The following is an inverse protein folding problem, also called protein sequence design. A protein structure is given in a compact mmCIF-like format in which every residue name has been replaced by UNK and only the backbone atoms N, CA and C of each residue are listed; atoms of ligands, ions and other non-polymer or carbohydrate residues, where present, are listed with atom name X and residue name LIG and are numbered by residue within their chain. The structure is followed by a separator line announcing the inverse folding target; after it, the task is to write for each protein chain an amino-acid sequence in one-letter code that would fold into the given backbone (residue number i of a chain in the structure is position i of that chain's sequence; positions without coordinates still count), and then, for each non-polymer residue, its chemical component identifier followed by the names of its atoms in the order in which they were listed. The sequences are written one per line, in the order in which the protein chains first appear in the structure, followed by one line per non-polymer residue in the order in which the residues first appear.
data_IF_698387738664
#
_entry.id   IF_698387738664
#
_cell.length_a   1.000
_cell.length_b   1.000
_cell.length_c   1.000
_cell.angle_alpha   90.00
_cell.angle_beta   90.00
_cell.angle_gamma   90.00
#
_symmetry.space_group_name_H-M   'P 1'
#
loop_
_entity.id
_entity.type
_entity.pdbx_description
1 polymer ?
#
# COMPACT_ATOMS: atom_id res chain seq x y z
N UNK A 1 22.10 4.61 -6.04
CA UNK A 1 21.52 5.39 -4.65
C UNK A 1 21.27 4.03 -3.90
N UNK A 2 21.77 4.29 -2.59
CA UNK A 2 21.49 2.83 -1.50
C UNK A 2 20.77 4.03 -0.68
N UNK A 3 19.46 3.88 -0.26
CA UNK A 3 18.52 3.77 0.31
C UNK A 3 18.89 4.01 1.91
N UNK A 4 19.00 5.32 2.34
CA UNK A 4 19.34 5.09 4.05
C UNK A 4 18.38 4.71 4.80
N UNK A 5 17.08 4.36 4.59
CA UNK A 5 15.63 3.72 5.37
C UNK A 5 15.81 2.17 5.46
N UNK A 6 15.52 1.76 6.35
CA UNK A 6 14.55 0.36 6.89
C UNK A 6 16.35 -0.29 7.51
N UNK A 7 17.48 0.51 7.79
CA UNK A 7 18.48 -0.10 8.95
C UNK A 7 18.51 -0.13 9.78
N UNK A 8 17.37 -0.81 10.70
CA UNK A 8 17.80 -1.13 12.17
C UNK A 8 16.72 -0.32 13.01
N UNK A 9 17.20 0.23 14.38
CA UNK A 9 16.69 0.56 15.27
C UNK A 9 15.69 1.92 15.13
N UNK A 10 16.75 3.15 14.09
CA UNK A 10 16.73 4.43 13.80
C UNK A 10 16.29 4.52 12.14
N UNK A 11 15.30 3.64 12.26
CA UNK A 11 14.50 4.22 10.67
C UNK A 11 13.50 5.23 11.16
N UNK A 12 12.79 6.22 10.21
CA UNK A 12 12.24 6.92 10.71
C UNK A 12 10.98 6.88 11.41
N UNK A 13 10.22 5.55 10.81
CA UNK A 13 9.07 5.39 11.21
C UNK A 13 9.51 4.58 12.54
N UNK A 14 10.00 3.52 12.75
CA UNK A 14 10.29 3.31 14.23
C UNK A 14 10.24 4.00 15.16
N UNK A 15 11.13 5.56 14.86
CA UNK A 15 11.27 6.74 15.54
C UNK A 15 9.69 7.35 16.44
N UNK A 16 8.96 7.35 15.58
CA UNK A 16 7.68 8.52 15.00
C UNK A 16 6.55 7.61 16.00
N UNK A 17 6.69 6.75 15.65
CA UNK A 17 5.64 5.48 16.06
C UNK A 17 5.35 5.20 17.25
N UNK A 18 4.92 5.22 18.52
CA UNK A 18 5.48 5.00 20.04
C UNK A 18 4.86 3.35 19.76
N UNK A 19 5.51 2.56 20.66
CA UNK A 19 6.15 1.10 20.86
C UNK A 19 4.86 0.09 20.06
N UNK A 20 5.77 0.07 18.61
CA UNK A 20 5.06 -1.09 18.13
C UNK A 20 4.96 -2.34 18.69
N UNK A 21 5.88 -2.46 19.75
CA UNK A 21 5.62 -3.55 20.98
C UNK A 21 3.97 -3.39 21.52
N UNK A 22 3.66 -2.71 21.53
CA UNK A 22 1.99 -2.37 22.09
C UNK A 22 0.70 -2.53 20.87
N UNK A 23 1.19 -2.51 19.92
CA UNK A 23 0.17 -2.83 18.61
C UNK A 23 0.42 -3.81 18.21
N UNK A 24 -0.68 -4.33 18.47
CA UNK A 24 -1.11 -6.24 18.03
C UNK A 24 -1.51 -5.83 16.15
N UNK A 25 -0.33 -6.16 15.42
CA UNK A 25 -0.12 -5.46 13.95
C UNK A 25 -0.24 -7.21 13.43
N UNK A 26 -1.33 -7.12 13.19
CA UNK A 26 -1.19 -8.80 12.01
C UNK A 26 -2.22 -9.02 11.55
N UNK A 27 -2.13 -8.98 10.35
CA UNK A 27 -0.85 -8.97 9.37
C UNK A 27 0.31 -8.12 8.36
N UNK A 28 1.51 -7.84 8.49
CA UNK A 28 1.52 -6.91 7.21
C UNK A 28 1.77 -7.28 6.07
N UNK A 29 0.66 -6.99 5.43
CA UNK A 29 0.24 -6.84 3.85
C UNK A 29 0.92 -5.76 2.71
N UNK A 30 1.67 -5.92 1.66
CA UNK A 30 2.29 -5.69 0.83
C UNK A 30 1.59 -5.98 -0.44
N UNK A 31 1.10 -4.54 -1.18
CA UNK A 31 0.44 -4.77 -2.54
C UNK A 31 1.19 -5.35 -3.49
N UNK A 32 2.85 -4.83 -3.58
CA UNK A 32 4.11 -4.93 -4.51
C UNK A 32 5.52 -4.38 -3.80
N UNK A 33 6.37 -5.03 -4.88
CA UNK A 33 7.59 -5.41 -4.02
C UNK A 33 8.94 -4.09 -4.06
N UNK A 34 8.22 -3.15 -5.08
CA UNK A 34 9.18 -1.66 -4.65
C UNK A 34 9.40 -1.19 -3.61
N UNK A 35 10.75 -0.91 -3.14
CA UNK A 35 11.18 -0.53 -2.42
C UNK A 35 10.32 0.43 -1.36
N UNK A 36 9.48 1.31 -1.83
CA UNK A 36 8.59 2.50 -1.22
C UNK A 36 7.95 1.45 -0.77
N UNK A 37 7.24 0.64 -0.90
CA UNK A 37 6.27 -0.14 -0.22
C UNK A 37 6.64 -1.33 0.56
N UNK A 38 8.38 -1.65 0.74
CA UNK A 38 8.49 -2.89 0.98
C UNK A 38 9.73 -2.94 2.16
N UNK A 39 10.35 -2.07 2.18
CA UNK A 39 11.63 -1.62 2.69
C UNK A 39 11.39 -1.98 4.20
N UNK A 40 10.49 -1.45 4.70
CA UNK A 40 10.59 -1.80 6.31
C UNK A 40 9.44 -2.41 6.75
N UNK A 41 8.81 -2.74 5.84
CA UNK A 41 7.74 -3.83 6.24
C UNK A 41 8.00 -5.30 6.80
N UNK A 42 9.04 -5.71 6.12
CA UNK A 42 9.90 -7.12 7.05
C UNK A 42 10.27 -6.87 8.06
N UNK A 43 10.97 -5.17 8.86
CA UNK A 43 11.19 -5.40 9.72
C UNK A 43 10.21 -4.87 10.87
N UNK A 44 9.06 -4.16 10.45
CA UNK A 44 8.16 -4.03 11.17
C UNK A 44 6.94 -5.33 11.39
N UNK A 45 7.29 -6.90 10.29
CA UNK A 45 6.76 -7.71 10.71
C UNK A 45 7.99 -8.85 11.90
N UNK A 46 9.23 -8.68 12.06
CA UNK A 46 9.97 -8.98 13.03
C UNK A 46 9.46 -8.31 14.10
N UNK A 47 9.05 -7.00 14.34
CA UNK A 47 9.22 -6.22 15.60
C UNK A 47 7.60 -6.15 15.99
N UNK A 48 6.61 -6.37 15.33
CA UNK A 48 5.49 -6.71 15.88
C UNK A 48 4.76 -8.27 16.31
N UNK A 49 6.41 -9.42 15.79
CA UNK A 49 5.64 -10.82 15.31
C UNK A 49 4.19 -10.73 14.32
N UNK A 50 4.59 -10.35 13.60
CA UNK A 50 3.45 -10.30 12.54
C UNK A 50 3.87 -10.83 11.26
N UNK A 51 2.91 -11.59 10.41
CA UNK A 51 3.14 -11.83 9.15
C UNK A 51 3.78 -11.49 8.25
N UNK A 52 4.39 -11.73 7.33
CA UNK A 52 4.39 -10.31 6.25
C UNK A 52 4.06 -11.73 4.81
N UNK A 53 2.53 -10.76 4.73
CA UNK A 53 1.91 -11.10 3.42
C UNK A 53 1.72 -10.37 2.19
N UNK A 54 2.56 -10.65 1.12
CA UNK A 54 2.68 -10.53 0.01
C UNK A 54 3.01 -11.70 -1.27
N UNK A 55 3.58 -11.09 -2.65
CA UNK A 55 4.04 -11.99 -3.35
C UNK A 55 5.40 -12.58 -3.18
N UNK A 56 5.51 -13.75 -4.14
CA UNK A 56 7.00 -14.30 -4.00
C UNK A 56 8.52 -13.36 -3.53
N UNK A 57 8.42 -12.05 -4.56
CA UNK A 57 9.12 -11.41 -3.86
C UNK A 57 9.31 -10.33 -2.94
N UNK A 58 8.22 -10.47 -2.26
CA UNK A 58 8.00 -9.57 -1.00
C UNK A 58 8.57 -10.70 0.25
N UNK A 59 7.93 -12.13 -0.28
CA UNK A 59 8.29 -13.25 1.17
C UNK A 59 10.52 -13.25 0.63
N UNK A 60 10.94 -13.39 -0.82
CA UNK A 60 12.59 -13.05 -0.78
C UNK A 60 12.99 -11.85 0.42
N UNK A 61 12.01 -10.96 -0.04
CA UNK A 61 12.71 -9.57 1.32
C UNK A 61 12.37 -10.16 2.76
N UNK A 62 11.46 -10.63 2.60
CA UNK A 62 11.10 -10.99 4.31
C UNK A 62 12.47 -12.37 4.41
N UNK A 63 12.75 -13.37 3.87
CA UNK A 63 13.49 -14.11 4.19
C UNK A 63 15.31 -13.87 4.75
N UNK A 64 15.03 -12.87 3.28
CA UNK A 64 16.50 -11.92 3.42
C UNK A 64 16.65 -10.98 4.69
N UNK A 65 15.58 -10.82 5.40
CA UNK A 65 16.07 -9.88 6.83
C UNK A 65 15.82 -10.78 7.62
N UNK A 66 15.71 -11.87 7.17
CA UNK A 66 15.45 -13.02 8.67
C UNK A 66 14.26 -13.80 9.33
N UNK A 67 13.85 -13.34 8.80
CA UNK A 67 11.97 -13.78 9.08
C UNK A 67 11.89 -15.11 8.58
N UNK A 68 11.41 -16.16 9.90
CA UNK A 68 11.47 -17.08 10.11
C UNK A 68 10.16 -17.45 9.13
N UNK A 69 10.01 -18.93 8.38
CA UNK A 69 9.24 -19.03 7.24
C UNK A 69 7.86 -19.40 7.43
N UNK A 70 7.16 -19.41 8.65
CA UNK A 70 5.87 -19.27 9.71
C UNK A 70 5.72 -17.67 9.86
N UNK A 71 6.52 -17.02 9.45
CA UNK A 71 5.92 -15.73 9.34
C UNK A 71 5.97 -14.78 7.88
N UNK A 72 6.03 -15.96 7.27
CA UNK A 72 5.92 -15.09 5.76
C UNK A 72 4.99 -16.07 5.36
N UNK A 73 4.38 -15.00 4.39
CA UNK A 73 2.98 -16.19 3.41
C UNK A 73 2.72 -15.27 1.98
N UNK A 74 3.28 -16.23 1.13
CA UNK A 74 2.89 -16.18 -0.24
C UNK A 74 1.36 -15.82 -0.63
N UNK A 75 1.17 -14.93 -1.46
CA UNK A 75 -0.04 -14.71 -1.71
C UNK A 75 -0.46 -15.96 -2.84
N UNK A 76 -1.72 -16.48 -2.96
CA UNK A 76 -2.00 -16.51 -4.49
C UNK A 76 -3.34 -15.83 -4.68
N UNK A 77 -3.47 -14.92 -5.99
CA UNK A 77 -4.52 -14.12 -6.46
C UNK A 77 -5.74 -15.00 -6.40
N UNK A 78 -6.37 -13.82 -5.63
CA UNK A 78 -8.01 -14.01 -5.01
C UNK A 78 -8.24 -15.10 -4.38
N UNK A 79 -7.23 -15.35 -3.44
CA UNK A 79 -7.37 -16.25 -2.60
C UNK A 79 -7.96 -15.80 -0.73
N UNK A 80 -8.96 -16.27 -0.34
CA UNK A 80 -9.52 -15.24 1.21
C UNK A 80 -8.20 -15.70 1.88
N UNK A 81 -7.60 -15.00 2.55
CA UNK A 81 -6.83 -15.64 3.96
C UNK A 81 -7.90 -14.50 5.27
N UNK A 82 -7.66 -15.53 6.00
CA UNK A 82 -8.53 -15.26 7.18
C UNK A 82 -7.44 -14.67 8.78
N UNK A 83 -7.69 -13.59 9.00
CA UNK A 83 -6.72 -12.92 10.21
C UNK A 83 -7.82 -12.53 11.35
N UNK A 84 -8.36 -13.63 12.23
CA UNK A 84 -9.18 -12.66 13.24
C UNK A 84 -9.98 -12.73 12.86
N UNK A 85 -10.76 -11.46 13.18
CA UNK A 85 -12.08 -11.18 12.20
C UNK A 85 -11.94 -10.27 10.59
N UNK A 86 -11.22 -10.37 10.19
CA UNK A 86 -10.82 -9.66 8.90
C UNK A 86 -10.66 -10.82 7.75
N UNK A 87 -11.08 -10.86 6.68
CA UNK A 87 -10.72 -11.46 5.76
C UNK A 87 -10.11 -10.18 4.62
N UNK A 88 -9.06 -11.30 4.01
CA UNK A 88 -8.30 -10.10 3.04
C UNK A 88 -8.05 -11.29 1.85
N UNK A 89 -8.53 -10.44 0.66
CA UNK A 89 -7.79 -10.98 -0.82
C UNK A 89 -6.68 -10.17 -1.34
N UNK A 90 -6.01 -10.77 -2.14
CA UNK A 90 -5.10 -10.10 -2.86
C UNK A 90 -5.87 -10.18 -4.83
N UNK A 91 -6.19 -8.89 -5.01
CA UNK A 91 -6.85 -9.06 -6.31
C UNK A 91 -5.67 -8.34 -7.47
N UNK A 92 -5.26 -9.39 -8.64
CA UNK A 92 -4.66 -8.94 -9.98
C UNK A 92 -4.92 -7.33 -10.09
N UNK A 93 -3.93 -6.61 -10.36
CA UNK A 93 -3.65 -5.20 -10.37
C UNK A 93 -2.45 -5.25 -11.89
N UNK A 94 -2.76 -3.63 -11.47
CA UNK A 94 -1.57 -2.77 -12.81
C UNK A 94 -1.01 -1.73 -11.82
N UNK A 95 0.32 -1.18 -11.60
CA UNK A 95 0.72 -0.43 -11.49
C UNK A 95 0.83 0.70 -12.02
N UNK A 96 0.56 1.92 -11.69
CA UNK A 96 0.97 3.06 -12.47
C UNK A 96 1.93 3.40 -13.20
N UNK A 97 1.57 4.48 -14.30
CA UNK A 97 3.09 4.61 -15.11
C UNK A 97 3.82 5.35 -14.31
N UNK A 98 5.08 5.62 -14.29
CA UNK A 98 5.74 6.56 -13.98
C UNK A 98 6.39 7.37 -15.25
N UNK A 99 7.95 8.12 -14.98
CA UNK A 99 8.43 8.58 -16.08
C UNK A 99 8.72 7.80 -17.14
N UNK A 100 8.14 8.08 -18.20
CA UNK A 100 8.52 7.23 -19.40
C UNK A 100 7.41 6.39 -19.48
N UNK A 101 6.14 6.66 -19.31
CA UNK A 101 4.92 5.63 -19.51
C UNK A 101 5.06 4.61 -18.81
N UNK A 102 5.96 3.52 -18.14
CA UNK A 102 6.75 2.41 -17.68
C UNK A 102 6.54 2.07 -16.59
N UNK A 103 5.99 1.08 -15.65
CA UNK A 103 6.50 0.75 -14.49
C UNK A 103 7.87 0.80 -14.44
N UNK A 104 8.20 1.18 -12.61
CA UNK A 104 9.73 1.29 -12.61
C UNK A 104 10.28 0.05 -12.35
N UNK A 105 11.45 -0.53 -12.16
CA UNK A 105 11.69 -1.45 -11.63
C UNK A 105 11.09 -2.62 -12.15
N UNK A 106 10.82 -3.34 -13.24
CA UNK A 106 9.50 -4.33 -13.45
C UNK A 106 10.68 -5.69 -13.08
N UNK A 107 9.63 -7.22 -12.80
CA UNK A 107 10.06 -7.62 -12.91
C UNK A 107 10.01 -8.47 -11.12
N UNK A 108 10.78 -9.70 -11.06
CA UNK A 108 10.80 -10.08 -9.65
C UNK A 108 12.14 -10.17 -8.75
N UNK A 109 11.72 -10.16 -7.50
CA UNK A 109 13.32 -10.97 -6.77
C UNK A 109 13.21 -12.13 -6.47
N UNK A 110 13.81 -13.28 -7.28
CA UNK A 110 13.82 -14.13 -7.36
C UNK A 110 14.84 -15.25 -6.23
N UNK A 111 15.58 -14.32 -5.56
CA UNK A 111 16.24 -15.32 -4.38
C UNK A 111 15.97 -14.02 -3.01
N UNK A 112 16.41 -14.65 -1.72
CA UNK A 112 16.75 -13.71 -0.60
C UNK A 112 17.36 -12.31 -0.74
N UNK A 113 16.67 -11.12 -0.73
CA UNK A 113 17.29 -9.83 -0.96
C UNK A 113 17.96 -9.79 0.56
N UNK A 114 19.00 -9.61 0.45
CA UNK A 114 19.57 -9.33 2.03
C UNK A 114 20.05 -7.78 1.63
N UNK A 115 19.88 -7.04 2.91
CA UNK A 115 19.94 -5.71 3.36
C UNK A 115 21.44 -5.42 3.69
N UNK A 116 21.89 -4.04 3.47
CA UNK A 116 21.02 -3.02 2.62
C UNK A 116 21.66 -3.48 1.00
N UNK A 117 20.32 -2.74 0.59
CA UNK A 117 19.96 -3.32 -0.97
C UNK A 117 19.96 -1.67 -1.96
N UNK A 118 20.25 -1.55 -3.17
CA UNK A 118 19.76 -0.60 -3.85
C UNK A 118 18.38 -0.56 -4.39
N UNK A 119 17.62 1.10 -4.33
CA UNK A 119 16.43 0.33 -4.71
C UNK A 119 15.87 0.04 -6.06
N UNK A 120 17.11 -0.40 -6.89
CA UNK A 120 16.50 -1.09 -8.52
C UNK A 120 16.74 -2.26 -8.29
N UNK A 121 17.29 -2.76 -6.82
CA UNK A 121 16.89 -4.41 -6.78
C UNK A 121 15.52 -4.38 -5.71
N UNK A 122 14.65 -3.78 -5.67
CA UNK A 122 13.46 -3.99 -5.23
C UNK A 122 12.57 -4.20 -6.34
N UNK A 123 12.26 -5.23 -7.26
CA UNK A 123 11.75 -5.10 -8.41
C UNK A 123 9.82 -5.49 -7.79
N UNK A 124 8.79 -5.25 -8.89
CA UNK A 124 7.72 -4.87 -9.14
C UNK A 124 7.32 -6.21 -8.03
N UNK A 125 7.69 -6.96 -8.91
CA UNK A 125 6.81 -9.03 -8.09
C UNK A 125 5.30 -9.05 -8.24
N UNK A 126 4.57 -8.05 -9.22
CA UNK A 126 3.52 -8.10 -9.40
C UNK A 126 2.69 -7.05 -8.52
N UNK A 127 1.47 -6.31 -9.33
CA UNK A 127 1.20 -5.46 -8.68
C UNK A 127 -0.34 -6.41 -7.96
N UNK A 128 -1.04 -5.98 -6.63
CA UNK A 128 -2.45 -5.78 -6.33
C UNK A 128 -2.58 -4.94 -5.82
N UNK A 129 -4.46 -5.14 -6.09
CA UNK A 129 -5.20 -4.21 -4.90
C UNK A 129 -5.45 -5.38 -3.87
N UNK A 130 -5.45 -4.58 -2.40
CA UNK A 130 -6.09 -5.02 -1.46
C UNK A 130 -7.11 -5.39 -0.99
N UNK A 131 -8.33 -6.39 -1.41
CA UNK A 131 -9.54 -6.24 -0.32
C UNK A 131 -9.38 -6.78 1.34
N UNK A 132 -10.05 -6.07 2.13
CA UNK A 132 -10.37 -6.25 3.20
C UNK A 132 -11.36 -5.84 3.42
N UNK A 133 -12.40 -7.02 4.22
CA UNK A 133 -13.39 -7.64 4.89
C UNK A 133 -13.11 -7.68 6.52
N UNK A 134 -14.39 -6.94 7.05
CA UNK A 134 -14.85 -7.04 8.40
C UNK A 134 -15.76 -7.14 8.50
N UNK A 135 -16.70 -7.41 9.78
CA UNK A 135 -18.31 -7.41 10.37
C UNK A 135 -19.05 -6.18 9.96
N UNK A 136 -17.89 -5.16 10.44
CA UNK A 136 -17.91 -3.74 10.25
C UNK A 136 -18.03 -2.57 8.83
N UNK A 137 -17.52 -3.46 7.88
CA UNK A 137 -17.77 -3.17 6.51
C UNK A 137 -16.38 -3.62 5.34
N UNK A 138 -16.14 -3.27 4.39
CA UNK A 138 -14.99 -3.42 3.57
C UNK A 138 -14.15 -2.03 3.23
N UNK A 139 -12.96 -2.43 2.60
CA UNK A 139 -12.46 -1.87 2.09
C UNK A 139 -11.00 -2.11 0.88
N UNK A 140 -10.94 -1.60 0.08
CA UNK A 140 -9.64 -1.53 -0.53
C UNK A 140 -9.23 -0.93 -0.94
N UNK A 141 -7.51 -1.53 -0.67
CA UNK A 141 -6.20 -0.58 -0.90
C UNK A 141 -5.83 -1.11 -2.06
N UNK A 142 -5.25 0.37 -3.08
CA UNK A 142 -5.18 0.52 -4.13
C UNK A 142 -3.81 1.46 -4.14
N UNK A 143 -2.24 0.91 -3.88
CA UNK A 143 -1.27 1.31 -3.68
C UNK A 143 -0.61 1.82 -4.46
N UNK A 144 -0.93 2.21 -5.69
CA UNK A 144 -0.23 2.69 -7.28
C UNK A 144 -1.59 3.05 -7.88
N UNK A 145 -1.60 4.22 -9.08
CA UNK A 145 -2.50 4.92 -9.14
C UNK A 145 -3.15 4.21 -11.20
N UNK A 146 -3.08 2.61 -10.92
CA UNK A 146 -3.31 2.17 -11.70
C UNK A 146 -4.44 0.99 -11.23
N UNK A 147 -5.33 0.24 -12.18
CA UNK A 147 -5.90 -1.32 -11.85
C UNK A 147 -6.47 -1.60 -13.35
N UNK A 148 -6.39 -3.36 -13.37
CA UNK A 148 -6.88 -3.75 -14.66
C UNK A 148 -8.26 -3.39 -14.68
N UNK A 149 -9.01 -3.78 -15.47
CA UNK A 149 -10.46 -4.02 -16.04
C UNK A 149 -11.08 -4.90 -15.00
N UNK A 150 -10.72 -5.96 -15.07
CA UNK A 150 -11.37 -7.22 -14.02
C UNK A 150 -10.75 -7.17 -12.82
N UNK A 151 -10.08 -5.95 -12.18
CA UNK A 151 -9.60 -6.42 -10.93
C UNK A 151 -10.58 -6.19 -9.80
N UNK A 152 -11.63 -5.48 -10.03
CA UNK A 152 -13.05 -5.39 -8.83
C UNK A 152 -13.81 -6.35 -9.45
N UNK A 153 -14.20 -7.12 -10.56
CA UNK A 153 -15.25 -7.69 -10.81
C UNK A 153 -16.13 -8.29 -9.45
N UNK A 154 -16.93 -8.06 -8.93
CA UNK A 154 -17.85 -8.83 -7.67
C UNK A 154 -16.95 -8.42 -6.73
N UNK A 155 -16.57 -7.55 -6.56
CA UNK A 155 -15.88 -6.55 -5.79
C UNK A 155 -16.65 -5.34 -5.12
N UNK A 156 -17.40 -5.59 -3.62
CA UNK A 156 -17.59 -3.95 -3.44
C UNK A 156 -17.25 -3.93 -1.71
N UNK A 157 -17.17 -2.41 -1.66
CA UNK A 157 -16.41 -1.64 -0.85
C UNK A 157 -16.75 -0.66 -0.51
N UNK A 158 -17.13 0.21 0.82
CA UNK A 158 -17.70 1.22 1.12
C UNK A 158 -15.90 2.59 1.16
N UNK A 159 -14.85 1.80 1.39
CA UNK A 159 -13.56 2.94 1.33
C UNK A 159 -12.54 2.35 0.34
N UNK A 160 -12.47 3.29 -0.25
CA UNK A 160 -10.90 2.66 -1.11
C UNK A 160 -9.95 3.72 -0.62
N UNK A 161 -8.34 3.57 -0.38
CA UNK A 161 -7.23 3.81 0.34
C UNK A 161 -6.64 3.85 -1.40
N UNK A 162 -6.33 5.30 -1.85
CA UNK A 162 -5.98 5.05 -3.32
C UNK A 162 -4.82 5.54 -3.73
N UNK A 163 -3.82 5.22 -3.85
CA UNK A 163 -2.29 6.03 -4.59
C UNK A 163 -2.69 6.49 -5.25
N UNK A 164 -2.04 7.76 -5.57
CA UNK A 164 -1.64 8.85 -6.35
C UNK A 164 -0.82 9.29 -7.33
N UNK A 165 0.29 8.72 -6.65
CA UNK A 165 1.77 8.16 -7.48
C UNK A 165 1.79 7.73 -8.82
N UNK A 166 1.69 8.77 -9.86
CA UNK A 166 1.60 7.83 -11.05
C UNK A 166 0.06 8.28 -11.76
N UNK A 167 -0.72 9.12 -11.23
CA UNK A 167 -1.77 9.13 -11.79
C UNK A 167 -1.66 9.91 -13.22
N UNK A 168 -2.24 9.68 -14.28
CA UNK A 168 -2.53 10.68 -15.34
C UNK A 168 -4.02 11.24 -15.60
N UNK A 169 -4.92 10.68 -15.10
CA UNK A 169 -6.10 11.47 -14.65
C UNK A 169 -7.54 10.93 -13.78
N UNK A 170 -7.43 12.00 -13.33
CA UNK A 170 -8.14 11.89 -11.72
C UNK A 170 -9.22 10.72 -12.30
N UNK A 171 -10.70 11.32 -13.39
CA UNK A 171 -11.10 10.53 -13.92
C UNK A 171 -11.31 9.40 -14.19
N UNK A 172 -10.63 8.97 -15.10
CA UNK A 172 -10.19 7.36 -15.78
C UNK A 172 -9.85 6.76 -14.00
N UNK A 173 -8.80 7.25 -12.82
CA UNK A 173 -8.79 6.28 -11.83
C UNK A 173 -10.06 6.24 -10.90
N UNK A 174 -11.30 7.39 -10.81
CA UNK A 174 -12.23 6.60 -10.10
C UNK A 174 -12.85 6.01 -11.15
N UNK A 175 -13.37 6.19 -12.52
CA UNK A 175 -14.24 5.55 -12.87
C UNK A 175 -13.29 3.62 -13.18
N UNK A 176 -12.16 3.44 -13.35
CA UNK A 176 -11.48 2.35 -12.72
C UNK A 176 -11.16 2.02 -11.58
N UNK A 177 -11.34 2.42 -10.52
CA UNK A 177 -10.93 1.92 -9.31
C UNK A 177 -12.16 2.23 -8.20
N UNK A 178 -12.86 3.44 -8.24
CA UNK A 178 -13.60 3.61 -7.22
C UNK A 178 -15.53 3.35 -7.19
N UNK A 179 -15.28 3.68 -8.46
CA UNK A 179 -17.04 3.07 -8.91
C UNK A 179 -17.38 1.83 -9.50
N UNK A 180 -16.06 0.91 -9.82
CA UNK A 180 -16.58 -0.49 -9.72
C UNK A 180 -16.95 -1.02 -8.63
N UNK A 181 -16.26 -0.48 -7.15
CA UNK A 181 -16.64 -1.12 -5.64
C UNK A 181 -17.37 -0.24 -5.21
N UNK A 182 -18.26 0.82 -5.95
CA UNK A 182 -19.36 1.14 -5.22
C UNK A 182 -18.71 2.43 -4.04
N UNK A 183 -17.74 2.43 -4.23
CA UNK A 183 -17.38 3.21 -2.93
C UNK A 183 -17.69 4.32 -2.91
N UNK A 184 -18.08 4.96 -1.55
CA UNK A 184 -18.58 6.12 -1.37
C UNK A 184 -17.63 7.49 -0.44
N UNK A 185 -16.27 6.70 0.11
CA UNK A 185 -15.22 7.34 0.52
C UNK A 185 -14.18 6.70 -0.07
N UNK A 186 -12.98 7.94 -0.08
CA UNK A 186 -11.69 7.86 -1.04
C UNK A 186 -10.96 8.81 0.13
N UNK A 187 -9.75 7.57 0.45
CA UNK A 187 -8.45 8.36 1.03
C UNK A 187 -7.51 7.98 0.41
N UNK A 188 -6.71 9.41 -0.09
CA UNK A 188 -6.13 9.26 -0.51
C UNK A 188 -4.35 8.77 -0.04
N UNK A 189 -4.00 8.40 -0.78
CA UNK A 189 -2.57 7.53 -0.21
C UNK A 189 -1.36 7.91 -0.87
N UNK A 190 -0.20 7.66 -1.21
CA UNK A 190 0.90 7.53 -1.59
C UNK A 190 1.09 8.91 -2.82
N UNK A 191 0.50 9.81 -1.58
CA UNK A 191 1.08 11.82 -1.89
C UNK A 191 1.87 12.17 -1.29
N UNK A 192 2.31 11.85 -0.07
CA UNK A 192 3.48 12.36 0.93
C UNK A 192 4.66 12.13 0.07
N UNK A 193 5.75 13.11 0.58
CA UNK A 193 7.36 12.75 0.30
C UNK A 193 7.81 11.93 1.23
N UNK A 194 8.12 10.80 0.63
CA UNK A 194 8.97 9.54 1.67
C UNK A 194 9.72 9.48 1.86
N UNK A 195 10.48 10.61 1.19
CA UNK A 195 11.99 10.72 1.30
C UNK A 195 12.45 11.78 2.40
N UNK A 196 10.98 12.32 3.28
CA UNK A 196 11.33 13.18 4.44
C UNK A 196 10.93 12.59 5.92
N UNK A 197 11.73 12.96 6.70
CA UNK A 197 11.18 12.38 8.06
C UNK A 197 9.91 13.08 8.51
N UNK A 198 9.02 11.97 8.98
CA UNK A 198 7.49 12.39 9.54
C UNK A 198 7.61 13.35 10.54
N UNK A 199 8.70 13.20 11.30
CA UNK A 199 8.64 14.57 12.44
C UNK A 199 8.80 16.18 11.78
N UNK A 200 8.55 16.46 10.74
CA UNK A 200 8.79 17.16 9.54
C UNK A 200 7.36 17.54 9.29
N UNK A 201 6.62 19.22 8.73
CA UNK A 201 5.68 18.73 7.83
C UNK A 201 5.32 18.20 6.50
N UNK A 202 3.75 17.04 6.78
CA UNK A 202 3.80 16.34 5.70
C UNK A 202 3.88 16.89 4.58
N UNK A 203 4.52 16.92 3.13
CA UNK A 203 4.09 17.50 2.09
C UNK A 203 3.90 16.40 0.73
N UNK A 204 3.39 16.81 -0.08
CA UNK A 204 3.33 16.11 -1.60
C UNK A 204 4.60 15.99 -2.29
N UNK A 205 4.48 14.91 -2.74
CA UNK A 205 5.68 14.48 -3.63
C UNK A 205 5.66 15.86 -4.74
N UNK A 206 6.54 16.48 -5.20
CA UNK A 206 6.97 17.08 -6.05
C UNK A 206 6.06 17.05 -7.50
N UNK A 207 5.86 15.23 -7.62
CA UNK A 207 5.13 14.92 -8.61
C UNK A 207 4.07 14.36 -8.31
N UNK A 208 2.74 14.86 -7.56
CA UNK A 208 1.87 14.87 -7.28
C UNK A 208 1.17 16.05 -6.73
N UNK A 209 -0.09 16.52 -7.53
CA UNK A 209 -0.96 17.60 -7.20
C UNK A 209 -2.24 17.19 -6.48
N UNK A 210 -1.87 17.01 -4.83
CA UNK A 210 -3.00 16.86 -4.13
C UNK A 210 -4.21 17.57 -4.27
N UNK A 211 -3.40 18.72 -4.37
CA UNK A 211 -4.51 19.95 -4.20
C UNK A 211 -6.01 19.77 -5.82
N UNK A 212 -5.18 19.65 -6.63
CA UNK A 212 -5.78 19.51 -7.90
C UNK A 212 -6.73 17.58 -8.12
N UNK A 213 -6.22 17.23 -7.38
CA UNK A 213 -6.99 15.93 -6.93
C UNK A 213 -8.31 16.01 -6.25
N UNK A 214 -8.22 17.10 -5.45
CA UNK A 214 -9.50 17.51 -4.30
C UNK A 214 -10.61 17.93 -5.36
N UNK A 215 -10.26 19.02 -6.12
CA UNK A 215 -10.69 20.06 -7.21
C UNK A 215 -11.54 19.18 -7.92
N UNK A 216 -10.40 17.91 -8.40
CA UNK A 216 -10.96 17.41 -9.99
C UNK A 216 -12.25 16.65 -8.93
N UNK A 217 -11.80 16.16 -7.84
CA UNK A 217 -12.75 15.17 -7.33
C UNK A 217 -14.63 15.86 -7.06
N UNK A 218 -14.33 16.98 -6.20
CA UNK A 218 -15.47 17.69 -6.28
C UNK A 218 -15.95 18.46 -7.61
N UNK A 219 -15.23 17.92 -8.25
CA UNK A 219 -16.06 18.71 -10.30
C UNK A 219 -16.78 16.94 -10.53
N UNK A 220 -16.16 16.11 -10.29
CA UNK A 220 -16.42 15.28 -11.14
C UNK A 220 -17.20 13.76 -10.94
N UNK A 221 -16.90 14.18 -9.29
CA UNK A 221 -17.91 12.87 -8.12
C UNK A 221 -18.16 13.78 -6.80
N UNK A 222 -19.49 14.83 -6.99
CA UNK A 222 -19.12 16.08 -6.16
C UNK A 222 -19.65 15.26 -4.50
N UNK A 223 -20.44 13.64 -4.63
CA UNK A 223 -20.66 13.11 -3.78
C UNK A 223 -19.91 12.01 -3.15
N UNK A 224 -18.74 12.10 -3.43
CA UNK A 224 -18.05 11.40 -2.87
C UNK A 224 -16.84 11.96 -1.48
N UNK A 225 -16.88 11.61 -0.49
CA UNK A 225 -16.06 11.82 0.51
C UNK A 225 -14.70 11.87 0.30
N UNK A 226 -14.17 12.62 0.05
CA UNK A 226 -12.24 12.61 -0.04
C UNK A 226 -11.50 13.38 1.37
N UNK A 227 -11.08 12.46 2.09
CA UNK A 227 -10.12 13.12 3.14
C UNK A 227 -8.57 12.66 3.33
N UNK A 228 -7.57 13.20 3.36
CA UNK A 228 -6.71 12.47 3.92
C UNK A 228 -6.55 11.92 5.33
N UNK A 229 -5.78 10.88 5.73
CA UNK A 229 -5.54 10.51 7.40
C UNK A 229 -4.55 11.49 8.40
N UNK A 230 -4.94 11.73 9.26
CA UNK A 230 -3.75 12.76 10.39
C UNK A 230 -2.49 11.61 9.98
N UNK A 231 -1.64 12.46 10.45
CA UNK A 231 -0.27 11.41 10.75
C UNK A 231 -0.23 11.29 12.27
N UNK A 232 -0.62 10.10 13.08
CA UNK A 232 -0.59 9.82 14.48
C UNK A 232 -1.47 9.52 14.74
N UNK A 233 -2.10 10.11 14.09
CA UNK A 233 -3.72 9.66 14.87
C UNK A 233 -4.95 8.74 14.16
N UNK A 234 -5.40 7.63 14.85
CA UNK A 234 -6.02 6.60 14.57
C UNK A 234 -7.40 7.33 14.07
N UNK A 235 -8.36 6.19 13.20
CA UNK A 235 -9.26 6.80 12.12
C UNK A 235 -9.86 5.46 11.89
N UNK A 236 -11.02 5.57 12.13
CA UNK A 236 -12.23 4.15 11.58
C UNK A 236 -12.34 4.12 10.48
N UNK A 237 -11.56 3.59 9.54
CA UNK A 237 -12.02 3.11 8.00
C UNK A 237 -12.99 2.44 7.80
N UNK A 238 -13.92 1.21 8.52
CA UNK A 238 -14.70 0.22 8.70
C UNK A 238 -16.22 0.38 8.84
N UNK A 239 -16.77 1.69 9.35
CA UNK A 239 -18.01 2.51 9.80
C UNK A 239 -18.56 2.66 8.16
N UNK A 240 -19.59 2.53 7.93
CA UNK A 240 -19.87 3.85 6.88
C UNK A 240 -20.15 5.09 7.23
N UNK A 241 -20.12 5.72 5.89
CA UNK A 241 -20.00 7.15 6.23
C UNK A 241 -21.39 7.66 7.04
#
# INVERSE_FOLDING_TARGET
MQMPFGQGPQSPLVQVYPPFQTMMVSPVLVSHSHYDHLLDAALFARKSGAVLVGSESTANVGRGAGLAGDRIRVIRPREIMRFGAFEVTFLPSEHGPLLGGHAPYPGTIPTPLRMPAPARAFRMGGAHAILVRHPAGALVHVGSAAARADTFAGVAAHTVLLGLGGRASTEALLGDVVDPVGARRVVPIHWDDMFRALVRSVRPLPTVDLAGFFREVARVRPGLEVATLPVGRPRTLFAAP
#
